data_IF_874827448285
#
_entry.id   IF_874827448285
#
_cell.length_a   1.000
_cell.length_b   1.000
_cell.length_c   1.000
_cell.angle_alpha   90.00
_cell.angle_beta   90.00
_cell.angle_gamma   90.00
#
_symmetry.space_group_name_H-M   'P 1'
#
loop_
_entity.id
_entity.type
_entity.pdbx_description
1 polymer ?
#
# COMPACT_ATOMS: atom_id res chain seq x y z
N UNK A 1 5.53 -5.17 20.85
CA UNK A 1 5.40 -4.16 21.93
C UNK A 1 6.79 -2.48 21.23
N UNK A 2 7.36 -3.40 20.22
CA UNK A 2 8.16 -1.87 19.76
C UNK A 2 7.84 -1.59 19.13
N UNK A 3 7.32 -2.18 17.64
CA UNK A 3 6.42 -1.59 17.03
C UNK A 3 5.06 -1.08 16.88
N UNK A 4 4.37 -1.28 18.28
CA UNK A 4 3.31 -0.04 18.49
C UNK A 4 3.58 1.34 19.17
N UNK A 5 4.86 1.01 19.98
CA UNK A 5 5.88 1.95 20.36
C UNK A 5 6.04 3.29 18.90
N UNK A 6 6.57 2.19 17.86
CA UNK A 6 7.22 3.48 16.74
C UNK A 6 5.74 3.48 15.80
N UNK A 7 4.88 3.13 16.19
CA UNK A 7 3.45 3.58 15.24
C UNK A 7 2.97 4.62 16.32
N UNK A 8 2.84 5.00 17.01
CA UNK A 8 2.12 6.01 18.10
C UNK A 8 3.34 6.94 17.66
N UNK A 9 4.29 6.87 18.13
CA UNK A 9 5.52 8.08 17.89
C UNK A 9 5.07 8.41 16.17
N UNK A 10 4.96 7.40 15.18
CA UNK A 10 4.72 8.18 13.10
C UNK A 10 3.23 8.98 13.65
N UNK A 11 2.50 8.37 14.40
CA UNK A 11 1.03 9.10 14.21
C UNK A 11 1.05 10.20 14.87
N UNK A 12 1.31 10.61 16.40
CA UNK A 12 2.07 11.93 16.69
C UNK A 12 3.08 12.73 16.03
N UNK A 13 3.48 12.76 15.49
CA UNK A 13 4.37 13.56 14.56
C UNK A 13 3.67 13.32 13.22
N UNK A 14 3.02 12.34 12.36
CA UNK A 14 2.36 13.22 11.27
C UNK A 14 1.03 13.74 11.41
N UNK A 15 0.36 13.87 12.54
CA UNK A 15 -1.00 14.48 12.96
C UNK A 15 -0.51 15.91 13.28
N UNK A 16 1.04 16.09 14.37
CA UNK A 16 1.36 17.45 14.50
C UNK A 16 1.76 18.14 13.27
N UNK A 17 2.55 17.55 12.23
CA UNK A 17 2.85 18.22 10.90
C UNK A 17 2.03 18.55 9.72
N UNK A 18 0.65 17.26 9.99
CA UNK A 18 -0.98 18.27 9.67
C UNK A 18 -1.41 19.22 10.16
N UNK A 19 -1.36 19.00 11.26
CA UNK A 19 -2.37 20.06 12.00
C UNK A 19 -1.42 21.57 12.54
N UNK A 20 -0.24 21.17 12.28
CA UNK A 20 0.46 22.40 13.01
C UNK A 20 0.12 23.79 11.81
N UNK A 21 0.68 23.29 10.53
CA UNK A 21 0.24 24.29 9.67
C UNK A 21 -0.75 24.81 9.52
N UNK A 22 -2.00 24.06 9.48
CA UNK A 22 -3.45 24.14 9.56
C UNK A 22 -3.77 25.13 10.51
N UNK A 23 -3.43 25.20 11.94
CA UNK A 23 -3.98 26.14 12.49
C UNK A 23 -2.92 27.47 12.93
N UNK A 24 -1.68 27.53 11.65
CA UNK A 24 -0.58 28.96 11.77
C UNK A 24 -1.51 28.99 10.47
N UNK A 25 -2.09 28.82 9.84
CA UNK A 25 -2.47 29.60 8.37
C UNK A 25 -4.03 29.83 8.78
N UNK A 26 -4.67 29.24 9.26
CA UNK A 26 -5.72 29.71 9.88
C UNK A 26 -5.76 30.66 10.95
N UNK A 27 -5.13 30.95 11.76
CA UNK A 27 -4.40 31.84 12.35
C UNK A 27 -3.93 33.50 11.54
N UNK A 28 -3.13 33.18 10.62
CA UNK A 28 -2.92 34.13 9.54
C UNK A 28 -4.09 34.89 8.80
N UNK A 29 -5.14 33.58 8.45
CA UNK A 29 -6.49 34.11 7.56
C UNK A 29 -7.14 34.74 8.37
N UNK A 30 -7.87 34.41 9.65
CA UNK A 30 -7.82 35.15 10.79
C UNK A 30 -7.58 36.79 10.98
N UNK A 31 -6.05 37.00 11.25
CA UNK A 31 -5.44 38.08 11.23
C UNK A 31 -5.48 38.73 9.67
N UNK A 32 -5.62 38.35 8.95
CA UNK A 32 -5.87 39.23 7.84
C UNK A 32 -6.94 39.38 7.47
N UNK A 33 -8.25 39.03 7.66
CA UNK A 33 -9.91 39.45 8.15
C UNK A 33 -9.79 40.59 8.81
N UNK A 34 -9.16 40.53 10.20
CA UNK A 34 -9.19 42.10 10.91
C UNK A 34 -8.66 43.30 10.06
N UNK A 35 -7.37 42.97 9.04
CA UNK A 35 -6.71 44.09 8.51
C UNK A 35 -7.43 44.33 7.35
N UNK A 36 -8.65 43.93 6.84
CA UNK A 36 -9.02 44.10 5.39
C UNK A 36 -8.82 45.41 5.14
N UNK A 37 -8.53 46.57 5.63
CA UNK A 37 -8.88 47.93 5.23
C UNK A 37 -7.72 48.26 4.17
N UNK A 38 -6.49 47.97 4.42
CA UNK A 38 -5.33 48.17 3.89
C UNK A 38 -5.01 47.68 2.77
N UNK A 39 -5.22 46.17 2.47
CA UNK A 39 -4.86 45.77 1.46
C UNK A 39 -4.94 45.21 0.21
N UNK A 40 -4.38 45.46 -0.53
CA UNK A 40 -4.88 45.22 -1.92
C UNK A 40 -5.41 43.59 -2.59
N UNK A 41 -4.74 42.88 -2.26
CA UNK A 41 -4.63 41.89 -2.43
C UNK A 41 -4.69 40.81 -1.51
N UNK A 42 -5.28 40.97 -0.35
CA UNK A 42 -5.98 39.65 0.70
C UNK A 42 -6.16 38.40 0.52
N UNK A 43 -7.18 38.63 -0.77
CA UNK A 43 -8.38 37.90 -1.52
C UNK A 43 -7.54 36.92 -1.73
N UNK A 44 -6.04 37.00 -2.66
CA UNK A 44 -5.63 36.34 -3.14
C UNK A 44 -4.33 35.60 -2.02
N UNK A 45 -4.19 36.10 -1.14
CA UNK A 45 -3.45 35.36 0.31
C UNK A 45 -4.72 34.60 0.87
N UNK A 46 -5.46 34.88 1.26
CA UNK A 46 -6.75 34.02 1.99
C UNK A 46 -7.42 32.84 0.72
N UNK A 47 -7.18 32.76 -0.39
CA UNK A 47 -7.48 31.81 -1.23
C UNK A 47 -6.09 30.42 -1.21
N UNK A 48 -4.96 31.51 -1.62
CA UNK A 48 -3.86 30.90 -0.98
C UNK A 48 -3.71 29.98 0.14
N UNK A 49 -3.98 31.00 1.79
CA UNK A 49 -4.19 30.36 2.70
C UNK A 49 -5.22 28.55 2.85
N UNK A 50 -6.79 28.77 2.14
CA UNK A 50 -7.57 28.16 2.05
C UNK A 50 -7.02 26.74 1.74
N UNK A 51 -6.55 27.19 0.44
CA UNK A 51 -5.83 25.79 -0.47
C UNK A 51 -4.84 25.15 0.44
N UNK A 52 -3.60 25.49 1.01
CA UNK A 52 -2.97 25.17 1.76
C UNK A 52 -3.37 24.16 3.10
N UNK A 53 -4.59 24.96 3.45
CA UNK A 53 -5.63 24.14 4.33
C UNK A 53 -6.21 22.93 4.33
N UNK A 54 -6.57 23.22 3.07
CA UNK A 54 -7.21 21.72 2.35
C UNK A 54 -6.50 21.03 2.12
N UNK A 55 -5.51 21.08 1.00
CA UNK A 55 -4.50 19.78 0.79
C UNK A 55 -3.68 19.52 1.81
N UNK A 56 -3.76 19.98 3.24
CA UNK A 56 -3.45 19.21 4.53
C UNK A 56 -4.68 18.58 5.27
N UNK A 57 -5.72 18.84 4.88
CA UNK A 57 -6.88 18.15 5.49
C UNK A 57 -6.86 16.89 4.51
N UNK A 58 -6.87 16.62 3.86
CA UNK A 58 -6.93 15.84 2.94
C UNK A 58 -6.11 15.16 3.14
N UNK A 59 -4.39 15.41 3.26
CA UNK A 59 -3.79 14.46 3.16
C UNK A 59 -3.68 13.71 5.02
N UNK A 60 -4.40 14.56 5.98
CA UNK A 60 -4.38 13.73 6.97
C UNK A 60 -5.74 13.01 7.01
N UNK A 61 -6.54 13.35 6.25
CA UNK A 61 -7.61 12.29 6.00
C UNK A 61 -7.22 10.80 5.82
N UNK A 62 -6.42 11.12 4.21
CA UNK A 62 -5.81 9.59 3.96
C UNK A 62 -4.94 8.67 4.76
N UNK A 63 -4.30 9.70 5.41
CA UNK A 63 -3.11 9.14 6.58
C UNK A 63 -4.35 7.81 8.02
N UNK A 64 -5.48 9.29 8.41
CA UNK A 64 -6.02 8.37 9.09
C UNK A 64 -7.39 7.05 8.60
N UNK A 65 -7.56 7.48 7.33
CA UNK A 65 -8.02 6.24 6.41
C UNK A 65 -7.37 4.79 6.26
N UNK A 66 -5.98 5.31 6.24
CA UNK A 66 -4.95 3.95 5.88
C UNK A 66 -4.81 3.51 7.09
N UNK A 67 -5.10 4.70 8.50
CA UNK A 67 -4.37 4.06 9.59
C UNK A 67 -5.26 2.94 10.20
N UNK A 68 -7.09 3.44 10.06
CA UNK A 68 -7.80 2.59 9.78
C UNK A 68 -7.85 1.52 9.79
N UNK A 69 -7.31 1.13 8.52
CA UNK A 69 -7.27 -0.21 7.74
C UNK A 69 -6.57 -0.96 8.34
N UNK A 70 -5.25 -0.63 8.51
CA UNK A 70 -4.00 -0.73 9.53
C UNK A 70 -4.85 -1.93 10.90
N UNK A 71 -5.41 -1.06 11.75
CA UNK A 71 -5.51 -1.36 13.11
C UNK A 71 -6.69 -2.43 12.92
N UNK A 72 -7.55 -2.07 12.10
CA UNK A 72 -9.14 -3.04 11.80
C UNK A 72 -9.24 -3.77 10.96
N UNK A 73 -8.18 -4.70 11.05
CA UNK A 73 -7.61 -5.99 9.63
C UNK A 73 -8.22 -6.78 10.87
N UNK A 74 -9.86 -7.70 10.38
CA UNK A 74 -10.39 -8.44 10.71
C UNK A 74 -9.76 -9.72 10.88
N UNK A 75 -9.98 -11.17 11.90
CA UNK A 75 -9.64 -11.66 11.27
C UNK A 75 -10.04 -12.77 10.54
N UNK A 76 -9.19 -13.52 9.63
CA UNK A 76 -9.10 -14.24 8.07
C UNK A 76 -10.47 -15.16 8.10
N UNK A 77 -11.88 -15.24 7.67
CA UNK A 77 -12.66 -16.03 7.53
C UNK A 77 -12.23 -17.20 6.60
N UNK A 78 -12.08 -17.78 6.74
CA UNK A 78 -11.38 -19.30 5.77
C UNK A 78 -12.41 -20.41 4.98
N UNK A 79 -11.96 -20.15 3.62
CA UNK A 79 -12.41 -20.92 2.90
C UNK A 79 -11.58 -21.56 1.90
N UNK A 80 -12.34 -22.40 0.76
CA UNK A 80 -11.67 -22.82 -0.21
C UNK A 80 -11.26 -21.74 -1.28
N UNK A 81 -10.10 -21.37 -1.85
CA UNK A 81 -9.76 -20.06 -2.81
C UNK A 81 -9.42 -20.90 -3.72
N UNK A 82 -9.56 -20.98 -5.24
CA UNK A 82 -9.08 -21.12 -6.75
C UNK A 82 -8.08 -20.44 -6.56
N UNK A 83 -6.77 -20.59 -6.30
CA UNK A 83 -5.56 -19.73 -6.89
C UNK A 83 -5.62 -18.62 -8.17
N UNK A 84 -5.93 -19.72 -9.03
CA UNK A 84 -5.78 -19.41 -11.00
C UNK A 84 -6.79 -18.11 -10.90
N UNK A 85 -8.01 -19.13 -10.23
CA UNK A 85 -9.89 -17.92 -10.28
C UNK A 85 -9.27 -16.59 -9.32
N UNK A 86 -8.70 -16.41 -8.81
CA UNK A 86 -8.20 -15.39 -8.02
C UNK A 86 -7.68 -14.84 -8.76
N UNK A 87 -6.40 -14.99 -9.02
CA UNK A 87 -5.27 -14.51 -9.80
C UNK A 87 -5.54 -13.56 -10.53
N UNK A 88 -6.72 -14.31 -12.00
CA UNK A 88 -7.24 -13.47 -12.98
C UNK A 88 -8.15 -12.74 -12.48
N UNK A 89 -8.82 -12.74 -11.52
CA UNK A 89 -10.08 -11.85 -11.19
C UNK A 89 -9.22 -10.80 -10.81
N UNK A 90 -8.32 -10.98 -9.96
CA UNK A 90 -7.21 -9.78 -9.66
C UNK A 90 -6.59 -8.43 -10.89
N UNK A 91 -5.92 -9.69 -11.52
CA UNK A 91 -5.38 -8.85 -13.03
C UNK A 91 -6.06 -8.41 -13.89
N UNK A 92 -7.60 -8.73 -14.10
CA UNK A 92 -8.71 -8.29 -14.74
C UNK A 92 -9.28 -7.12 -14.35
N UNK A 93 -8.83 -6.67 -13.08
CA UNK A 93 -9.42 -5.56 -12.53
C UNK A 93 -8.35 -4.61 -12.67
N UNK A 94 -7.11 -4.73 -12.96
CA UNK A 94 -6.04 -3.68 -14.07
C UNK A 94 -6.31 -3.45 -15.42
N UNK A 95 -7.08 -2.33 -15.60
CA UNK A 95 -7.41 -2.34 -16.98
C UNK A 95 -6.56 -1.39 -17.65
N UNK A 96 -5.57 -0.66 -17.02
CA UNK A 96 -4.87 0.60 -17.52
C UNK A 96 -3.18 -0.25 -17.53
N UNK A 97 -3.31 -1.35 -17.54
CA UNK A 97 -1.96 -1.80 -17.14
C UNK A 97 -1.54 -3.21 -17.78
N UNK A 98 -0.83 -3.85 -18.64
CA UNK A 98 -0.98 -5.19 -19.18
C UNK A 98 0.08 -5.83 -17.90
N UNK A 99 -1.03 -7.22 -17.67
CA UNK A 99 -0.35 -8.36 -16.58
C UNK A 99 -0.16 -9.24 -16.97
N UNK A 100 1.40 -9.80 -17.53
CA UNK A 100 1.14 -11.20 -17.54
C UNK A 100 1.19 -12.15 -16.06
N UNK A 101 0.06 -13.01 -17.07
CA UNK A 101 0.06 -14.42 -16.18
C UNK A 101 0.65 -15.20 -16.72
N UNK A 102 1.55 -16.11 -15.91
CA UNK A 102 2.34 -16.96 -16.17
C UNK A 102 2.20 -18.32 -15.03
N UNK A 103 0.62 -19.05 -15.76
CA UNK A 103 0.12 -20.12 -14.97
C UNK A 103 0.34 -20.81 -14.56
N UNK A 104 0.73 -21.36 -12.97
CA UNK A 104 0.91 -22.67 -12.04
C UNK A 104 -0.07 -23.67 -12.22
N UNK A 105 0.38 -24.83 -11.53
CA UNK A 105 -0.75 -25.64 -11.49
C UNK A 105 -2.10 -25.19 -10.89
N UNK A 106 -3.49 -26.26 -10.73
CA UNK A 106 -4.07 -26.21 -10.22
C UNK A 106 -4.26 -26.13 -9.17
N UNK A 107 -4.57 -25.00 -8.35
CA UNK A 107 -4.33 -25.20 -6.63
C UNK A 107 -5.52 -24.60 -5.78
N UNK A 108 -5.90 -25.41 -5.05
CA UNK A 108 -7.06 -24.90 -4.36
C UNK A 108 -6.34 -24.62 -2.36
N UNK A 109 -6.47 -23.79 -1.71
CA UNK A 109 -5.97 -23.34 -0.73
C UNK A 109 -6.79 -22.55 0.41
N UNK A 110 -7.05 -23.09 1.74
CA UNK A 110 -7.76 -22.18 2.94
C UNK A 110 -7.37 -21.06 3.39
N UNK A 111 -7.90 -19.99 2.71
CA UNK A 111 -7.72 -18.55 2.76
C UNK A 111 -9.38 -17.81 2.87
N UNK A 112 -8.88 -16.53 3.13
CA UNK A 112 -10.14 -15.43 3.24
C UNK A 112 -9.41 -15.21 2.02
N UNK A 113 -10.59 -15.18 1.10
CA UNK A 113 -9.96 -14.66 -0.31
C UNK A 113 -10.33 -12.91 -0.78
N UNK A 114 -11.19 -12.16 0.52
CA UNK A 114 -11.45 -11.00 0.45
C UNK A 114 -10.09 -10.63 0.43
N UNK A 115 -9.57 -10.84 2.02
CA UNK A 115 -7.55 -10.13 2.48
C UNK A 115 -7.13 -10.91 1.27
N UNK A 116 -6.86 -11.96 0.75
CA UNK A 116 -5.82 -12.16 -0.51
C UNK A 116 -6.34 -11.67 -1.89
N UNK A 117 -7.28 -11.09 -2.15
CA UNK A 117 -7.78 -10.41 -3.17
C UNK A 117 -6.65 -9.42 -2.99
N UNK A 118 -7.28 -8.37 -2.13
CA UNK A 118 -6.95 -7.14 -1.30
C UNK A 118 -5.26 -6.68 -1.17
N UNK A 119 -4.80 -8.23 -0.99
CA UNK A 119 -3.42 -8.28 -0.95
C UNK A 119 -2.54 -8.18 -2.08
N UNK A 120 -3.23 -8.97 -2.93
CA UNK A 120 -2.57 -8.94 -4.38
C UNK A 120 -2.97 -7.77 -5.23
N UNK A 121 -3.99 -6.91 -4.58
CA UNK A 121 -4.41 -5.57 -5.74
C UNK A 121 -3.12 -4.54 -5.17
N UNK A 122 -3.19 -4.67 -3.88
CA UNK A 122 -1.99 -4.21 -3.29
C UNK A 122 -0.22 -4.20 -4.01
N UNK A 123 -0.07 -5.35 -3.94
CA UNK A 123 1.37 -5.93 -4.66
C UNK A 123 1.29 -5.93 -6.08
N UNK A 124 0.23 -5.75 -6.71
CA UNK A 124 0.04 -5.58 -8.28
C UNK A 124 0.00 -3.84 -8.72
N UNK A 125 -0.64 -3.47 -8.22
CA UNK A 125 -0.73 -2.05 -8.10
C UNK A 125 0.71 -0.84 -7.65
N UNK A 126 1.91 -1.67 -6.90
CA UNK A 126 3.08 -1.64 -6.37
C UNK A 126 4.03 -1.55 -8.04
N UNK A 127 3.73 -3.44 -7.97
CA UNK A 127 5.11 -3.15 -9.77
C UNK A 127 4.06 -2.31 -10.75
N UNK A 128 2.85 -2.26 -10.86
CA UNK A 128 2.84 -1.44 -11.99
C UNK A 128 3.29 -0.07 -11.65
N UNK A 129 2.95 0.59 -10.85
CA UNK A 129 3.41 1.91 -10.46
C UNK A 129 4.82 2.35 -10.48
N UNK A 130 5.64 1.20 -10.19
CA UNK A 130 6.85 0.92 -10.42
C UNK A 130 7.60 0.53 -11.73
N UNK A 131 6.69 0.13 -12.99
CA UNK A 131 6.96 -0.10 -14.27
C UNK A 131 6.67 0.93 -15.43
N UNK A 132 5.46 1.72 -14.62
CA UNK A 132 5.04 3.09 -15.22
C UNK A 132 6.30 4.19 -16.16
N UNK A 133 7.23 4.22 -15.30
CA UNK A 133 8.33 5.00 -15.44
C UNK A 133 9.14 4.14 -16.94
N UNK A 134 8.76 3.25 -17.05
CA UNK A 134 9.89 2.63 -17.94
C UNK A 134 9.08 1.47 -18.83
N UNK A 135 7.75 1.61 -19.58
CA UNK A 135 6.80 0.89 -19.69
C UNK A 135 7.16 -0.50 -20.10
N UNK A 136 7.61 -1.09 -18.86
CA UNK A 136 7.82 -2.56 -18.42
C UNK A 136 6.92 -3.19 -18.10
N UNK A 137 7.37 -4.45 -18.03
CA UNK A 137 6.25 -5.81 -17.95
C UNK A 137 6.32 -6.29 -16.07
N UNK A 138 5.25 -6.30 -16.22
CA UNK A 138 4.51 -7.43 -14.56
C UNK A 138 4.05 -8.56 -14.84
N UNK A 139 4.85 -9.19 -14.40
CA UNK A 139 4.49 -10.50 -14.26
C UNK A 139 3.61 -11.17 -13.05
N UNK A 140 2.56 -12.12 -13.23
CA UNK A 140 2.36 -12.81 -12.03
C UNK A 140 2.39 -14.45 -12.11
N UNK A 141 2.32 -14.95 -11.23
CA UNK A 141 3.59 -16.24 -11.42
C UNK A 141 3.07 -17.08 -9.82
N UNK A 142 2.70 -18.54 -9.69
CA UNK A 142 3.03 -19.23 -8.89
C UNK A 142 2.83 -20.71 -8.87
N UNK A 143 3.38 -21.75 -8.17
CA UNK A 143 3.97 -22.72 -8.09
C UNK A 143 3.84 -23.18 -6.29
N UNK A 144 3.84 -24.65 -6.41
CA UNK A 144 3.42 -25.34 -5.24
C UNK A 144 5.18 -26.25 -4.42
N UNK A 145 5.91 -25.42 -3.58
CA UNK A 145 7.17 -25.90 -3.32
C UNK A 145 7.09 -26.39 -1.88
N UNK A 146 7.07 -27.47 -1.37
CA UNK A 146 7.37 -28.09 0.30
C UNK A 146 6.06 -27.44 0.86
N UNK A 147 4.91 -28.21 0.05
CA UNK A 147 3.43 -27.75 0.84
C UNK A 147 3.34 -26.68 1.26
N UNK A 148 4.00 -25.74 0.26
CA UNK A 148 3.41 -24.18 0.10
C UNK A 148 3.43 -23.65 -1.08
N UNK A 149 2.29 -22.75 -1.07
CA UNK A 149 2.00 -21.81 -2.12
C UNK A 149 2.80 -21.04 -2.34
N UNK A 150 4.01 -20.97 -3.63
CA UNK A 150 4.64 -19.56 -3.75
C UNK A 150 3.76 -18.98 -5.14
N UNK A 151 3.47 -17.13 -4.53
CA UNK A 151 2.61 -16.82 -5.55
C UNK A 151 3.70 -15.38 -5.71
N UNK A 152 4.32 -15.28 -7.18
CA UNK A 152 5.21 -14.25 -6.96
C UNK A 152 4.64 -13.14 -7.97
N UNK A 153 4.86 -11.85 -7.61
CA UNK A 153 4.34 -10.76 -8.36
C UNK A 153 5.90 -10.06 -8.69
N UNK A 154 6.44 -10.11 -10.31
CA UNK A 154 7.18 -9.49 -9.86
C UNK A 154 7.42 -7.67 -11.42
N UNK A 155 8.26 -7.07 -11.14
CA UNK A 155 8.08 -6.07 -12.13
C UNK A 155 9.85 -5.71 -12.98
N UNK A 156 9.71 -4.73 -13.55
CA UNK A 156 10.98 -4.74 -14.35
C UNK A 156 11.37 -2.67 -14.54
N UNK A 157 10.81 -2.24 -13.38
CA UNK A 157 11.38 -1.18 -12.76
C UNK A 157 12.74 -1.11 -12.39
N UNK A 158 12.42 0.24 -11.41
CA UNK A 158 13.58 1.22 -11.04
C UNK A 158 14.83 -0.17 -9.89
N UNK A 159 13.70 -0.90 -9.41
CA UNK A 159 14.21 -1.61 -8.09
C UNK A 159 13.73 -1.05 -6.80
N UNK A 160 14.13 -1.80 -5.44
CA UNK A 160 13.99 -1.05 -4.15
C UNK A 160 15.28 -0.27 -3.92
N UNK A 161 15.05 0.72 -3.60
CA UNK A 161 15.94 1.73 -2.68
C UNK A 161 16.49 0.86 -1.61
N UNK A 162 17.93 0.66 -1.34
CA UNK A 162 18.62 -0.34 -0.55
C UNK A 162 18.23 0.79 1.08
N UNK A 163 16.49 0.35 1.49
CA UNK A 163 16.24 0.88 2.47
C UNK A 163 15.94 -0.54 3.31
N UNK A 164 16.29 -1.04 4.60
CA UNK A 164 15.39 -1.59 5.81
C UNK A 164 14.32 -1.03 6.18
N UNK A 165 13.42 -0.60 5.41
CA UNK A 165 12.31 0.07 5.51
C UNK A 165 11.18 0.08 4.99
N UNK A 166 10.76 -1.23 4.50
CA UNK A 166 10.22 -1.44 3.39
C UNK A 166 8.29 -1.78 3.93
N UNK A 167 8.51 -2.03 4.90
CA UNK A 167 7.32 -2.41 5.97
C UNK A 167 7.17 -2.06 7.35
N UNK A 168 7.79 -0.82 7.29
CA UNK A 168 7.43 0.45 8.36
C UNK A 168 6.21 1.28 7.92
N UNK A 169 5.52 1.09 8.97
CA UNK A 169 4.19 1.87 8.95
C UNK A 169 4.65 3.56 8.24
N UNK A 170 3.77 4.09 7.07
CA UNK A 170 3.94 5.40 6.32
C UNK A 170 5.24 5.40 6.00
N UNK A 171 6.67 4.78 6.29
CA UNK A 171 7.33 5.00 4.97
C UNK A 171 6.63 4.62 3.91
N UNK A 172 7.22 5.67 2.82
CA UNK A 172 7.08 5.65 1.37
C UNK A 172 7.95 6.19 0.63
N UNK A 173 8.43 6.26 -0.76
CA UNK A 173 9.14 6.87 -1.55
C UNK A 173 8.08 7.30 -3.03
N UNK A 174 6.98 7.58 -2.93
CA UNK A 174 6.08 7.27 -3.94
C UNK A 174 5.19 8.82 -3.21
N UNK A 175 4.92 9.90 -4.06
CA UNK A 175 4.31 10.91 -4.35
C UNK A 175 2.85 10.41 -4.09
N UNK A 176 2.47 11.03 -2.68
CA UNK A 176 0.88 10.33 -2.16
C UNK A 176 0.36 8.73 -2.15
N UNK A 177 1.67 7.69 -1.61
CA UNK A 177 1.38 7.28 -1.07
C UNK A 177 1.36 6.95 -0.07
N UNK A 178 0.49 5.62 0.71
CA UNK A 178 0.22 5.79 2.03
C UNK A 178 1.42 5.06 3.07
N UNK A 179 1.89 4.43 1.91
CA UNK A 179 3.21 3.57 2.97
C UNK A 179 2.76 2.68 3.62
N UNK A 180 1.14 2.29 3.63
CA UNK A 180 1.02 0.84 4.11
C UNK A 180 0.87 0.04 3.42
N UNK A 181 0.35 0.10 2.24
CA UNK A 181 0.40 -1.49 1.33
C UNK A 181 0.85 -2.69 1.89
N UNK A 182 2.26 -2.68 1.86
CA UNK A 182 3.22 -3.50 2.05
C UNK A 182 3.04 -4.03 3.16
N UNK A 183 3.08 -3.51 4.80
CA UNK A 183 2.67 -3.36 6.01
C UNK A 183 1.18 -4.57 5.92
N UNK A 184 0.30 -3.57 5.19
CA UNK A 184 -1.42 -4.09 5.12
C UNK A 184 -1.11 -5.69 4.31
N UNK A 185 -0.54 -6.38 3.61
CA UNK A 185 -0.03 -7.37 2.73
C UNK A 185 0.58 -8.63 3.21
N UNK A 186 2.23 -7.64 4.50
CA UNK A 186 2.65 -8.56 5.78
C UNK A 186 1.43 -9.18 6.05
N UNK A 187 0.76 -8.07 6.98
CA UNK A 187 -0.22 -9.24 8.03
C UNK A 187 -1.69 -9.77 7.73
N UNK A 188 -1.61 -9.76 6.34
CA UNK A 188 -2.56 -10.32 5.93
C UNK A 188 -1.62 -11.85 5.96
N UNK A 189 -0.63 -11.74 5.03
CA UNK A 189 0.08 -13.26 5.05
C UNK A 189 0.10 -13.38 6.14
N UNK A 190 0.55 -13.03 7.22
CA UNK A 190 1.10 -13.63 8.66
C UNK A 190 -0.44 -14.42 9.41
N UNK A 191 -1.36 -13.24 9.21
CA UNK A 191 -2.61 -13.89 9.48
C UNK A 191 -3.00 -15.21 8.61
N UNK A 192 -2.76 -15.64 7.54
CA UNK A 192 -2.85 -17.13 7.06
C UNK A 192 -1.58 -17.93 7.43
N UNK A 193 -0.70 -17.88 7.88
CA UNK A 193 0.20 -18.20 8.59
C UNK A 193 1.37 -18.51 7.26
N UNK A 194 1.45 -17.44 6.75
CA UNK A 194 2.71 -17.26 5.75
C UNK A 194 3.39 -16.14 5.89
N UNK A 195 4.20 -15.91 5.17
CA UNK A 195 5.18 -15.17 4.59
C UNK A 195 5.32 -14.24 3.16
N UNK A 196 5.51 -12.79 3.75
CA UNK A 196 5.54 -11.86 2.47
C UNK A 196 7.00 -11.50 2.24
N UNK A 197 7.65 -11.53 1.17
CA UNK A 197 9.19 -10.90 1.58
C UNK A 197 8.79 -9.86 -0.12
N UNK A 198 9.87 -9.21 -0.22
CA UNK A 198 9.96 -8.57 -1.02
C UNK A 198 11.32 -7.96 -1.26
N UNK A 199 11.86 -8.46 -2.49
CA UNK A 199 13.20 -8.14 -2.82
C UNK A 199 13.83 -7.51 -4.48
N UNK A 200 14.60 -6.80 -4.23
CA UNK A 200 15.33 -6.72 -5.74
C UNK A 200 15.37 -8.06 -6.67
N UNK A 201 15.46 -8.22 -7.71
CA UNK A 201 15.23 -9.48 -8.57
C UNK A 201 17.05 -9.54 -8.86
N UNK A 202 17.39 -10.94 -9.12
CA UNK A 202 19.18 -11.09 -8.93
C UNK A 202 19.10 -11.21 -10.73
N UNK A 203 18.17 -11.41 -11.54
CA UNK A 203 18.51 -11.75 -12.80
C UNK A 203 18.51 -10.54 -13.75
N UNK A 204 17.88 -9.15 -13.47
CA UNK A 204 17.46 -8.15 -13.84
C UNK A 204 17.12 -6.86 -13.05
N UNK A 205 17.05 -5.62 -13.64
CA UNK A 205 16.50 -4.74 -12.79
C UNK A 205 14.71 -4.86 -12.33
N UNK A 206 14.67 -4.50 -10.99
CA UNK A 206 13.19 -5.29 -11.10
C UNK A 206 13.06 -5.31 -9.79
N UNK A 207 11.58 -5.19 -9.08
CA UNK A 207 11.23 -6.18 -7.77
C UNK A 207 10.42 -7.32 -7.69
N UNK A 208 10.97 -8.19 -6.72
CA UNK A 208 10.15 -9.51 -6.78
C UNK A 208 9.09 -9.40 -5.95
N UNK A 209 7.86 -9.50 -5.15
CA UNK A 209 7.02 -9.90 -3.95
C UNK A 209 6.53 -10.96 -4.24
N UNK A 210 7.33 -11.48 -3.49
CA UNK A 210 6.89 -13.53 -3.11
C UNK A 210 5.96 -13.62 -1.93
N UNK A 211 4.54 -14.26 -1.84
CA UNK A 211 3.64 -14.43 -1.22
C UNK A 211 3.73 -15.90 -0.68
N UNK A 212 4.21 -16.51 0.44
CA UNK A 212 4.28 -17.82 0.62
C UNK A 212 2.91 -18.38 1.66
N UNK A 213 2.35 -18.97 1.78
CA UNK A 213 1.13 -19.41 1.76
C UNK A 213 0.75 -21.09 2.42
N UNK A 214 0.91 -21.62 3.55
CA UNK A 214 0.52 -23.35 3.70
C UNK A 214 -0.47 -23.66 2.75
N UNK A 215 -0.30 -24.69 1.73
CA UNK A 215 -1.10 -25.34 1.26
C UNK A 215 -1.63 -26.18 2.23
N UNK A 216 -2.87 -26.38 2.97
CA UNK A 216 -3.50 -27.20 3.91
C UNK A 216 -3.96 -28.72 3.08
N UNK A 217 -3.58 -29.55 3.22
CA UNK A 217 -4.25 -30.89 2.27
C UNK A 217 -5.80 -30.58 2.31
N UNK A 218 -6.14 -30.61 1.76
CA UNK A 218 -7.56 -30.95 1.05
C UNK A 218 -8.07 -32.29 2.46
N UNK A 219 -8.75 -31.90 2.98
CA UNK A 219 -9.16 -33.25 3.96
C UNK A 219 -10.15 -34.15 3.09
N UNK A 220 -9.85 -35.15 3.03
CA UNK A 220 -10.48 -36.46 2.08
C UNK A 220 -11.97 -36.08 2.35
#
# INVERSE_FOLDING_TARGET
RQAWRRLIRVIGHELGNSLAPIKSMAGTLAHLLDRTSELSDWRDDMKRGLVVIGERSEALSRFMSAYARLARLPPPTFQTVDVDALVRRVVALQTNYPVTIESGPPIHIRADADQLEQLLINLLRNAIDASLEKESAVHVRWAVMDGHLQLLVEDEGPGLPQTANLFVPFFTTKVGGSGIGLVLCRQIAEAHGGTLDVDNRDDRTGCRAMLTLPVTPSLP
#
